data_IF_435770279383
#
_entry.id   IF_435770279383
#
_cell.length_a   1.000
_cell.length_b   1.000
_cell.length_c   1.000
_cell.angle_alpha   90.00
_cell.angle_beta   90.00
_cell.angle_gamma   90.00
#
_symmetry.space_group_name_H-M   'P 1'
#
loop_
_entity.id
_entity.type
_entity.pdbx_description
1 polymer ?
#
# COMPACT_ATOMS: atom_id res chain seq x y z
N UNK A 1 30.57 58.08 -53.25
CA UNK A 1 29.25 58.81 -51.90
C UNK A 1 28.38 57.42 -51.74
N UNK A 2 29.01 56.92 -50.99
CA UNK A 2 27.95 55.10 -50.70
C UNK A 2 27.42 55.41 -49.03
N UNK A 3 26.31 55.51 -49.23
CA UNK A 3 25.79 55.43 -47.97
C UNK A 3 25.41 53.87 -47.27
N UNK A 4 25.98 53.87 -45.90
CA UNK A 4 25.85 53.04 -45.13
C UNK A 4 25.02 53.20 -44.73
N UNK A 5 24.28 52.22 -44.03
CA UNK A 5 23.73 52.02 -42.77
C UNK A 5 22.44 52.46 -42.08
N UNK A 6 21.29 51.69 -42.11
CA UNK A 6 20.34 51.91 -40.90
C UNK A 6 19.74 50.43 -41.07
N UNK A 7 19.10 50.19 -39.71
CA UNK A 7 18.45 48.73 -39.53
C UNK A 7 17.40 48.56 -39.21
N UNK A 8 16.96 47.52 -39.19
CA UNK A 8 15.45 46.78 -39.65
C UNK A 8 14.53 47.40 -38.65
N UNK A 9 13.60 47.77 -38.47
CA UNK A 9 12.83 47.78 -37.07
C UNK A 9 11.42 46.95 -37.08
N UNK A 10 11.61 45.73 -36.04
CA UNK A 10 10.98 44.84 -36.44
C UNK A 10 9.49 44.78 -34.43
N UNK A 11 8.47 45.05 -35.23
CA UNK A 11 7.51 45.29 -34.31
C UNK A 11 7.21 43.94 -33.26
N UNK A 12 7.11 44.46 -31.94
CA UNK A 12 7.32 43.04 -31.29
C UNK A 12 6.24 43.85 -29.95
N UNK A 13 5.34 43.23 -30.51
CA UNK A 13 3.87 43.63 -29.37
C UNK A 13 4.14 43.09 -27.83
N UNK A 14 3.76 44.24 -27.21
CA UNK A 14 4.20 43.80 -25.77
C UNK A 14 2.72 43.40 -24.92
N UNK A 15 3.11 42.60 -25.01
CA UNK A 15 1.87 41.84 -24.11
C UNK A 15 1.57 42.41 -22.55
N UNK A 16 0.50 42.77 -22.22
CA UNK A 16 0.16 43.55 -21.01
C UNK A 16 -0.07 42.45 -19.92
N UNK A 17 0.89 42.80 -18.67
CA UNK A 17 1.08 41.96 -17.24
C UNK A 17 -0.26 41.62 -17.11
N UNK A 18 -1.34 40.72 -16.39
CA UNK A 18 -2.54 40.94 -15.86
C UNK A 18 -2.16 41.58 -14.21
N UNK A 19 -2.86 42.68 -13.88
CA UNK A 19 -2.97 42.91 -12.22
C UNK A 19 -2.64 41.92 -11.43
N UNK A 20 -1.70 41.97 -10.14
CA UNK A 20 -1.42 40.87 -9.53
C UNK A 20 -2.91 40.96 -8.79
N UNK A 21 -3.52 40.00 -7.98
CA UNK A 21 -4.43 40.03 -7.43
C UNK A 21 -3.96 40.47 -5.97
N UNK A 22 -4.22 41.38 -5.49
CA UNK A 22 -4.20 41.60 -3.65
C UNK A 22 -3.95 40.68 -2.35
N UNK A 23 -2.87 40.31 -2.23
CA UNK A 23 -2.84 39.55 -1.49
C UNK A 23 -4.41 40.06 -0.01
N UNK A 24 -5.11 38.74 0.39
CA UNK A 24 -6.06 39.32 1.46
C UNK A 24 -5.15 39.25 2.51
N UNK A 25 -5.68 39.80 3.62
CA UNK A 25 -5.62 39.51 5.37
C UNK A 25 -4.81 38.43 5.06
N UNK A 26 -3.66 38.07 5.93
CA UNK A 26 -3.32 36.62 6.00
C UNK A 26 -4.07 36.11 7.60
N UNK A 27 -4.41 35.17 7.55
CA UNK A 27 -5.46 34.21 8.53
C UNK A 27 -4.34 34.22 9.73
N UNK A 28 -4.98 34.57 10.78
CA UNK A 28 -4.20 35.04 12.67
C UNK A 28 -3.39 33.55 12.30
N UNK A 29 -1.70 34.00 12.87
CA UNK A 29 -1.24 32.94 13.64
C UNK A 29 -1.92 31.96 14.88
N UNK A 30 -2.06 31.03 14.65
CA UNK A 30 -2.34 30.03 15.34
C UNK A 30 -1.86 29.90 16.13
N UNK A 31 -1.78 30.32 18.00
CA UNK A 31 -0.63 29.88 18.82
C UNK A 31 0.00 28.53 18.75
N UNK A 32 1.27 28.47 18.37
CA UNK A 32 2.36 27.56 18.53
C UNK A 32 1.92 26.82 19.19
N UNK A 33 1.21 25.30 19.30
CA UNK A 33 0.87 24.53 20.03
C UNK A 33 2.10 23.29 20.34
N UNK A 34 2.51 23.89 21.77
CA UNK A 34 3.49 24.07 22.63
C UNK A 34 3.10 22.27 22.39
N UNK A 35 3.96 21.32 21.57
CA UNK A 35 4.78 20.02 21.62
C UNK A 35 5.30 19.77 23.12
N UNK A 36 4.14 19.19 23.57
CA UNK A 36 4.21 18.05 25.01
C UNK A 36 4.51 16.91 24.32
N UNK A 37 6.40 16.82 23.80
CA UNK A 37 7.03 16.10 24.17
C UNK A 37 7.11 14.53 23.60
N UNK A 38 6.35 14.35 22.03
CA UNK A 38 7.11 13.61 21.41
C UNK A 38 6.53 14.47 19.02
N UNK A 39 8.19 15.14 18.92
CA UNK A 39 8.35 16.07 17.94
C UNK A 39 8.67 14.93 17.36
N UNK A 40 8.36 15.13 15.93
CA UNK A 40 9.53 14.07 14.82
C UNK A 40 10.59 14.15 15.01
N UNK A 41 11.68 14.78 15.76
CA UNK A 41 12.91 15.13 16.51
C UNK A 41 13.28 13.78 17.46
N UNK A 42 12.34 13.53 18.00
CA UNK A 42 12.05 12.62 19.20
C UNK A 42 13.28 11.02 18.90
N UNK A 43 14.54 11.18 18.98
CA UNK A 43 15.59 10.29 18.46
C UNK A 43 14.68 8.88 19.12
N UNK A 44 13.83 8.41 20.01
CA UNK A 44 13.38 7.38 20.84
C UNK A 44 12.48 7.06 19.80
N UNK A 45 11.50 7.51 19.49
CA UNK A 45 10.68 7.45 18.41
C UNK A 45 11.19 6.45 16.87
N UNK A 46 12.16 7.16 16.68
CA UNK A 46 12.62 6.56 15.86
C UNK A 46 13.80 5.23 15.78
N UNK A 47 14.04 5.25 17.15
CA UNK A 47 15.12 4.21 17.17
C UNK A 47 14.49 3.19 17.81
N UNK A 48 12.92 3.13 18.35
CA UNK A 48 11.96 2.05 18.18
C UNK A 48 11.47 1.38 16.97
N UNK A 49 11.16 1.98 16.38
CA UNK A 49 11.03 1.99 14.68
C UNK A 49 12.14 1.07 14.39
N UNK A 50 13.17 1.41 14.25
CA UNK A 50 13.84 0.40 13.94
C UNK A 50 14.85 -0.52 14.57
N UNK A 51 14.65 -0.58 16.11
CA UNK A 51 14.67 -1.55 17.04
C UNK A 51 13.64 -2.84 16.80
N UNK A 52 12.26 -2.32 15.66
CA UNK A 52 11.59 -3.52 15.92
C UNK A 52 11.87 -5.12 14.91
N UNK A 53 12.36 -6.20 15.65
CA UNK A 53 13.13 -6.70 14.44
C UNK A 53 11.54 -8.03 14.71
N UNK A 54 11.20 -8.48 13.21
CA UNK A 54 10.05 -9.44 13.59
C UNK A 54 10.81 -10.91 13.19
N UNK A 55 11.50 -11.14 14.65
CA UNK A 55 11.83 -12.61 14.51
C UNK A 55 10.74 -13.88 14.02
N UNK A 56 11.26 -14.88 12.99
CA UNK A 56 10.33 -15.74 13.42
C UNK A 56 10.62 -16.87 14.80
N UNK A 57 9.19 -17.29 15.38
CA UNK A 57 9.64 -17.83 16.27
C UNK A 57 9.42 -17.69 17.60
N UNK A 58 8.58 -16.32 17.42
CA UNK A 58 8.00 -15.74 19.25
C UNK A 58 9.30 -15.36 20.08
N UNK A 59 10.04 -15.33 19.98
CA UNK A 59 11.59 -15.20 20.84
C UNK A 59 11.17 -13.76 21.54
N UNK A 60 11.10 -13.65 22.70
CA UNK A 60 11.16 -12.48 23.63
C UNK A 60 12.38 -12.05 24.01
N UNK A 61 13.15 -11.20 23.60
CA UNK A 61 13.98 -10.37 24.03
C UNK A 61 13.48 -8.95 25.20
N UNK A 62 14.57 -8.62 25.82
CA UNK A 62 14.55 -7.50 26.90
C UNK A 62 13.97 -6.51 25.76
N UNK A 63 14.20 -6.02 24.82
CA UNK A 63 13.93 -5.30 23.70
C UNK A 63 12.40 -4.94 23.15
N UNK A 64 11.80 -5.95 22.94
CA UNK A 64 10.11 -6.35 23.14
C UNK A 64 9.09 -6.04 23.95
N UNK A 65 10.14 -5.90 25.23
CA UNK A 65 9.53 -5.66 26.92
C UNK A 65 9.30 -4.35 26.69
N UNK A 66 10.70 -3.68 26.92
CA UNK A 66 10.78 -2.44 26.49
C UNK A 66 9.87 -1.56 25.84
N UNK A 67 9.72 -1.94 24.47
CA UNK A 67 9.16 -2.03 23.39
C UNK A 67 7.30 -1.69 23.73
N UNK A 68 6.96 -2.95 24.17
CA UNK A 68 5.90 -3.07 24.66
C UNK A 68 4.45 -1.86 25.86
N UNK A 69 5.90 -1.80 27.03
CA UNK A 69 5.77 -0.61 28.14
C UNK A 69 5.88 0.68 27.41
N UNK A 70 6.48 0.72 26.34
CA UNK A 70 6.46 2.33 25.51
C UNK A 70 5.21 2.67 24.65
N UNK A 71 4.80 1.36 24.29
CA UNK A 71 3.26 1.48 23.69
C UNK A 71 2.43 1.68 24.82
N UNK A 72 2.32 0.83 25.36
CA UNK A 72 1.59 1.49 26.54
C UNK A 72 1.21 3.00 26.96
N UNK A 73 2.45 3.30 27.21
CA UNK A 73 2.69 4.47 27.69
C UNK A 73 1.79 5.54 26.56
N UNK A 74 2.67 5.31 25.35
CA UNK A 74 2.35 6.25 24.35
C UNK A 74 0.63 6.16 24.26
N UNK A 75 -0.07 5.03 24.38
CA UNK A 75 -1.28 4.57 24.49
C UNK A 75 -2.10 5.71 25.56
N UNK A 76 -1.53 5.81 26.88
CA UNK A 76 -2.27 6.33 27.35
C UNK A 76 -2.44 7.75 27.36
N UNK A 77 -0.96 8.43 26.99
CA UNK A 77 -1.25 9.97 26.44
C UNK A 77 -1.79 10.08 25.33
N UNK A 78 -2.21 9.70 24.23
CA UNK A 78 -2.85 9.81 22.86
C UNK A 78 -4.39 9.54 23.54
N UNK A 79 -4.94 8.73 24.47
CA UNK A 79 -6.11 8.46 25.06
C UNK A 79 -6.88 10.07 25.90
N UNK A 80 -6.02 10.73 26.74
CA UNK A 80 -5.81 11.53 27.21
C UNK A 80 -5.83 13.00 26.43
N UNK A 81 -4.76 12.86 25.56
CA UNK A 81 -5.36 13.86 24.58
C UNK A 81 -6.63 13.80 23.49
N UNK A 82 -7.15 12.86 23.55
CA UNK A 82 -8.59 12.52 22.59
C UNK A 82 -9.26 13.02 23.16
N UNK A 83 -9.06 12.81 24.88
CA UNK A 83 -10.23 12.85 25.99
C UNK A 83 -10.94 14.64 26.06
N UNK A 84 -9.30 15.20 26.25
CA UNK A 84 -9.06 16.44 26.01
C UNK A 84 -10.12 17.23 25.16
N UNK A 85 -9.50 16.85 23.63
CA UNK A 85 -9.73 17.16 22.87
C UNK A 85 -11.44 17.09 22.43
N UNK A 86 -12.27 15.96 22.71
CA UNK A 86 -13.55 15.70 22.90
C UNK A 86 -14.35 16.84 23.60
N UNK A 87 -13.66 16.85 24.91
CA UNK A 87 -14.42 17.96 25.76
C UNK A 87 -14.08 19.52 25.45
N UNK A 88 -13.07 19.60 24.92
CA UNK A 88 -12.90 21.12 24.47
C UNK A 88 -13.16 21.31 23.82
N UNK A 89 -13.67 20.55 22.10
CA UNK A 89 -14.14 20.57 21.18
C UNK A 89 -16.09 20.31 20.99
N UNK A 90 -16.55 19.59 22.00
CA UNK A 90 -17.98 18.70 21.75
C UNK A 90 -17.70 17.57 20.82
N UNK A 91 -18.55 16.44 20.93
CA UNK A 91 -18.13 15.24 20.34
C UNK A 91 -18.98 15.15 19.01
N UNK A 92 -20.36 15.96 18.81
CA UNK A 92 -21.13 15.86 17.48
C UNK A 92 -22.01 17.33 17.20
N UNK A 93 -22.84 17.84 18.39
CA UNK A 93 -23.73 18.63 18.11
C UNK A 93 -23.34 20.05 17.37
N UNK A 94 -22.07 20.94 17.40
CA UNK A 94 -21.34 22.17 17.10
C UNK A 94 -20.51 22.08 15.88
N UNK A 95 -21.01 23.12 15.50
CA UNK A 95 -19.95 23.52 13.84
C UNK A 95 -18.68 22.80 13.87
N UNK A 96 -18.00 22.81 15.32
CA UNK A 96 -16.08 22.52 15.54
C UNK A 96 -16.25 21.53 16.17
N UNK A 97 -17.17 20.44 15.86
CA UNK A 97 -17.13 19.46 16.52
C UNK A 97 -15.71 18.48 16.33
N UNK A 98 -15.24 17.23 17.19
CA UNK A 98 -14.05 16.87 16.73
C UNK A 98 -14.48 16.15 15.52
N UNK A 99 -15.70 15.50 15.40
CA UNK A 99 -15.61 14.34 14.61
C UNK A 99 -15.86 15.07 13.20
N UNK A 100 -15.96 16.04 13.09
CA UNK A 100 -15.67 16.56 11.65
C UNK A 100 -14.47 16.88 10.91
N UNK A 101 -13.55 16.96 11.67
CA UNK A 101 -11.95 16.96 11.12
C UNK A 101 -11.47 15.83 10.92
N UNK A 102 -10.78 15.02 9.75
CA UNK A 102 -10.99 14.23 9.05
C UNK A 102 -9.53 13.37 10.08
N UNK A 103 -8.68 14.26 10.16
CA UNK A 103 -7.20 14.17 10.94
C UNK A 103 -7.85 13.62 12.37
N UNK A 104 -8.46 14.35 13.16
CA UNK A 104 -8.89 13.86 14.27
C UNK A 104 -10.01 12.39 14.15
N UNK A 105 -10.41 12.63 13.11
CA UNK A 105 -11.16 10.80 13.29
C UNK A 105 -10.06 9.85 13.10
N UNK A 106 -8.88 10.41 12.28
CA UNK A 106 -7.91 9.37 12.49
C UNK A 106 -7.48 9.09 13.59
N UNK A 107 -6.97 9.98 14.24
CA UNK A 107 -6.30 10.11 16.02
C UNK A 107 -7.16 9.06 16.38
N UNK A 108 -8.58 9.32 16.70
CA UNK A 108 -9.70 8.76 17.24
C UNK A 108 -9.71 7.13 17.06
N UNK A 109 -9.77 6.61 16.05
CA UNK A 109 -9.32 5.12 15.34
C UNK A 109 -8.14 4.90 15.95
N UNK A 110 -7.22 5.31 15.62
CA UNK A 110 -6.01 4.57 16.59
C UNK A 110 -5.93 4.11 17.91
N UNK A 111 -6.98 5.36 18.78
CA UNK A 111 -7.31 5.40 20.12
C UNK A 111 -7.97 4.30 20.51
N UNK A 112 -9.17 3.88 20.05
CA UNK A 112 -10.29 2.90 19.93
C UNK A 112 -9.34 1.64 19.99
N UNK A 113 -8.68 1.66 18.55
CA UNK A 113 -8.39 0.58 18.10
C UNK A 113 -6.88 -0.02 19.19
N UNK A 114 -6.07 0.19 19.59
CA UNK A 114 -5.44 0.67 20.51
C UNK A 114 -5.77 0.22 21.82
N UNK A 115 -7.06 1.11 22.49
CA UNK A 115 -7.84 0.06 23.45
C UNK A 115 -8.57 -1.34 23.93
N UNK A 116 -8.93 -1.28 22.68
CA UNK A 116 -9.72 -2.64 21.97
C UNK A 116 -8.82 -3.66 22.33
N UNK A 117 -7.20 -3.34 21.71
CA UNK A 117 -6.52 -4.80 21.37
C UNK A 117 -5.97 -5.08 22.91
N UNK A 118 -5.37 -4.12 23.96
CA UNK A 118 -5.73 -4.38 25.21
C UNK A 118 -6.50 -4.88 25.94
N UNK A 119 -7.68 -3.99 25.77
CA UNK A 119 -8.61 -4.55 26.65
C UNK A 119 -9.10 -6.82 26.05
N UNK A 120 -8.90 -7.06 24.95
CA UNK A 120 -8.68 -8.16 24.91
C UNK A 120 -8.06 -9.04 24.69
N UNK A 121 -6.31 -8.19 25.07
CA UNK A 121 -5.57 -8.90 25.81
C UNK A 121 -5.50 -9.29 27.43
N UNK A 122 -6.26 -8.34 28.11
CA UNK A 122 -6.65 -8.98 29.70
C UNK A 122 -7.57 -9.66 29.84
N UNK A 123 -8.49 -10.00 28.54
CA UNK A 123 -9.58 -10.82 28.58
C UNK A 123 -9.10 -11.94 28.21
N UNK A 124 -8.63 -13.65 29.12
CA UNK A 124 -8.10 -14.07 28.67
C UNK A 124 -8.84 -15.48 28.10
N UNK A 125 -9.51 -14.77 26.72
CA UNK A 125 -9.76 -15.31 26.09
C UNK A 125 -8.86 -15.86 24.57
N UNK A 126 -9.37 -17.01 23.72
CA UNK A 126 -8.33 -17.96 22.60
C UNK A 126 -8.63 -17.36 21.49
N UNK A 127 -8.77 -15.38 21.97
CA UNK A 127 -8.76 -14.92 20.22
C UNK A 127 -7.03 -14.50 20.17
N UNK A 128 -7.20 -14.89 18.51
CA UNK A 128 -6.01 -15.07 18.11
C UNK A 128 -5.25 -13.53 18.03
N UNK A 129 -4.69 -12.88 18.90
CA UNK A 129 -4.34 -11.35 18.93
C UNK A 129 -3.48 -11.04 17.71
N UNK A 130 -2.55 -12.20 17.25
CA UNK A 130 -1.65 -11.66 15.77
C UNK A 130 -2.29 -10.72 15.12
N UNK A 131 -3.37 -10.70 14.61
CA UNK A 131 -4.24 -9.81 13.58
C UNK A 131 -3.89 -8.72 14.17
N UNK A 132 -4.55 -8.19 15.39
CA UNK A 132 -4.31 -7.00 16.30
C UNK A 132 -2.94 -6.57 16.66
N UNK A 133 -2.10 -7.22 16.61
CA UNK A 133 -0.62 -6.40 16.59
C UNK A 133 -0.57 -5.49 15.13
N UNK A 134 -1.13 -6.33 13.99
CA UNK A 134 -0.95 -5.79 13.23
C UNK A 134 -1.31 -4.04 12.55
N UNK A 135 -2.64 -3.81 13.36
CA UNK A 135 -3.25 -2.46 13.03
C UNK A 135 -1.68 -1.40 14.12
N UNK A 136 -0.88 -1.79 15.01
CA UNK A 136 0.18 -0.76 15.44
C UNK A 136 0.69 -0.17 14.31
N UNK A 137 0.97 -0.99 13.05
CA UNK A 137 1.11 -0.03 11.71
C UNK A 137 0.49 1.43 11.60
N UNK A 138 -0.32 1.31 12.12
CA UNK A 138 -1.28 2.42 11.93
C UNK A 138 -0.73 3.92 13.00
N UNK A 139 -0.37 3.47 14.06
CA UNK A 139 0.36 4.62 14.83
C UNK A 139 1.45 5.76 14.27
N UNK A 140 1.91 5.07 13.01
CA UNK A 140 3.11 5.94 12.87
C UNK A 140 2.07 6.99 12.18
N UNK A 141 0.66 6.79 11.39
CA UNK A 141 -0.06 7.79 10.90
C UNK A 141 -0.13 9.13 11.32
N UNK A 142 -0.40 9.05 12.73
CA UNK A 142 -0.60 10.18 13.85
C UNK A 142 0.33 10.98 13.84
N UNK A 143 1.72 11.20 13.08
CA UNK A 143 2.81 12.14 13.12
C UNK A 143 2.30 13.18 11.39
N UNK A 144 1.42 12.34 11.03
CA UNK A 144 0.81 13.37 9.66
C UNK A 144 -0.25 14.14 10.09
N UNK A 145 -1.23 13.40 11.47
CA UNK A 145 -2.11 14.84 11.82
C UNK A 145 -1.24 15.96 12.65
N UNK A 146 -0.19 15.37 13.32
CA UNK A 146 0.38 16.69 14.38
C UNK A 146 1.34 17.47 13.25
N UNK A 147 1.76 17.11 11.82
CA UNK A 147 2.44 17.88 11.20
C UNK A 147 1.74 18.49 9.82
N UNK A 148 1.33 19.77 10.20
CA UNK A 148 0.65 20.50 9.09
C UNK A 148 1.36 20.32 8.25
N UNK A 149 2.93 20.54 7.86
CA UNK A 149 3.66 20.54 6.20
C UNK A 149 2.98 19.25 5.64
N UNK A 150 2.86 17.54 6.22
CA UNK A 150 2.79 16.64 5.92
C UNK A 150 1.20 16.42 5.67
N UNK A 151 0.37 16.98 6.23
CA UNK A 151 -1.45 17.23 5.75
C UNK A 151 -1.29 17.86 4.33
N UNK A 152 -0.61 18.59 4.14
CA UNK A 152 -0.53 19.53 2.40
C UNK A 152 -0.51 18.54 1.66
N UNK A 153 1.10 17.77 2.01
CA UNK A 153 1.24 17.20 1.38
C UNK A 153 0.29 15.39 0.92
N UNK A 154 -0.09 15.32 1.99
CA UNK A 154 -1.02 13.93 1.28
C UNK A 154 -1.83 14.51 0.92
N UNK A 155 -2.75 15.80 0.91
CA UNK A 155 -3.38 16.36 0.56
C UNK A 155 -3.94 16.48 -0.90
N UNK A 156 -2.35 16.72 -1.26
CA UNK A 156 -1.77 17.12 -2.54
C UNK A 156 -1.99 15.61 -3.34
N UNK A 157 -1.21 14.30 -2.76
CA UNK A 157 -1.26 13.47 -3.35
C UNK A 157 -2.74 12.70 -3.71
N UNK A 158 -3.75 13.25 -2.37
CA UNK A 158 -4.91 12.27 -2.58
C UNK A 158 -5.78 13.13 -3.66
N UNK A 159 -5.72 14.72 -3.49
CA UNK A 159 -6.46 15.18 -5.02
C UNK A 159 -5.92 15.08 -6.03
N UNK A 160 -4.47 14.69 -6.12
CA UNK A 160 -3.93 13.82 -7.41
C UNK A 160 -4.42 13.06 -8.22
N UNK A 161 -4.49 11.74 -6.89
CA UNK A 161 -5.18 10.33 -7.11
C UNK A 161 -6.43 10.22 -8.22
N UNK A 162 -7.16 11.34 -7.48
CA UNK A 162 -9.14 11.13 -8.13
C UNK A 162 -8.53 11.05 -9.63
N UNK A 163 -8.34 11.95 -10.55
CA UNK A 163 -8.32 11.86 -11.85
C UNK A 163 -7.36 10.83 -12.29
N UNK A 164 -6.88 9.65 -11.79
CA UNK A 164 -5.55 9.09 -12.09
C UNK A 164 -7.08 7.67 -12.13
N UNK A 165 -8.18 7.54 -10.63
CA UNK A 165 -9.03 6.92 -10.80
C UNK A 165 -9.89 6.31 -11.94
N UNK A 166 -9.72 7.29 -13.23
CA UNK A 166 -10.53 6.94 -14.52
C UNK A 166 -9.69 5.90 -15.09
N UNK A 167 -8.39 6.35 -15.15
CA UNK A 167 -7.38 5.66 -16.19
C UNK A 167 -7.33 4.22 -15.51
N UNK A 168 -7.36 3.92 -14.15
CA UNK A 168 -7.10 2.73 -13.08
C UNK A 168 -8.13 1.77 -13.37
N UNK A 169 -9.68 2.48 -13.84
CA UNK A 169 -10.77 2.04 -14.05
C UNK A 169 -10.54 1.38 -15.55
N UNK A 170 -10.27 2.03 -16.63
CA UNK A 170 -10.01 1.15 -17.71
C UNK A 170 -8.92 0.20 -17.81
N UNK A 171 -7.83 0.46 -16.93
CA UNK A 171 -6.96 -0.89 -17.19
C UNK A 171 -7.87 -1.76 -16.41
N UNK A 172 -8.33 -1.67 -15.15
CA UNK A 172 -9.05 -2.75 -14.69
C UNK A 172 -10.18 -3.34 -15.78
N UNK A 173 -10.70 -3.00 -16.26
CA UNK A 173 -11.85 -3.26 -17.51
C UNK A 173 -11.14 -4.67 -18.27
N UNK A 174 -10.09 -3.76 -18.87
CA UNK A 174 -8.83 -4.73 -19.78
C UNK A 174 -8.09 -5.61 -19.26
N UNK A 175 -8.23 -5.87 -17.72
CA UNK A 175 -7.62 -6.52 -17.23
C UNK A 175 -8.61 -7.76 -17.42
N UNK A 176 -9.61 -7.91 -16.68
CA UNK A 176 -10.84 -8.49 -17.22
C UNK A 176 -11.54 -9.43 -18.23
N UNK A 177 -11.04 -8.08 -19.37
CA UNK A 177 -11.23 -9.07 -20.62
C UNK A 177 -10.47 -10.02 -21.06
N UNK A 178 -9.09 -9.64 -20.76
CA UNK A 178 -8.03 -10.79 -20.81
C UNK A 178 -8.25 -11.50 -20.01
N UNK A 179 -8.27 -11.80 -19.04
CA UNK A 179 -8.76 -12.32 -18.06
C UNK A 179 -9.42 -13.50 -18.03
N UNK A 180 -10.41 -13.34 -19.05
CA UNK A 180 -11.80 -14.00 -19.19
C UNK A 180 -11.52 -14.86 -20.40
N UNK A 181 -10.92 -14.04 -21.71
CA UNK A 181 -10.02 -14.93 -22.87
C UNK A 181 -9.08 -16.00 -22.23
N UNK A 182 -7.55 -15.51 -21.37
CA UNK A 182 -7.39 -16.34 -20.76
C UNK A 182 -8.04 -18.12 -20.26
N UNK A 183 -8.97 -17.62 -19.29
CA UNK A 183 -9.64 -18.83 -18.87
C UNK A 183 -10.40 -19.14 -19.43
N UNK A 184 -10.61 -18.83 -20.72
CA UNK A 184 -11.43 -19.69 -21.72
C UNK A 184 -10.66 -20.74 -22.55
N UNK A 185 -9.63 -20.18 -22.74
CA UNK A 185 -8.27 -21.00 -23.39
C UNK A 185 -7.69 -21.47 -22.79
N UNK A 186 -6.81 -21.19 -21.97
CA UNK A 186 -5.81 -21.84 -20.67
C UNK A 186 -6.50 -22.27 -19.84
N UNK A 187 -7.40 -22.61 -19.26
CA UNK A 187 -7.98 -23.33 -18.18
C UNK A 187 -7.53 -24.54 -18.45
N UNK A 188 -6.97 -25.50 -16.92
CA UNK A 188 -6.51 -26.45 -16.75
C UNK A 188 -5.10 -27.19 -17.48
N UNK A 189 -4.32 -26.43 -18.53
CA UNK A 189 -3.32 -26.33 -19.18
C UNK A 189 -2.32 -26.50 -18.40
N UNK A 190 -2.04 -25.41 -17.33
CA UNK A 190 -0.98 -25.08 -16.84
C UNK A 190 -0.56 -25.94 -15.49
N UNK A 191 -1.36 -27.05 -15.38
CA UNK A 191 -1.21 -28.18 -14.73
C UNK A 191 -0.46 -29.61 -14.98
N UNK A 192 -0.60 -29.68 -16.10
CA UNK A 192 0.34 -30.74 -16.62
C UNK A 192 1.93 -30.41 -16.82
N UNK A 193 2.43 -31.48 -16.32
CA UNK A 193 4.43 -31.60 -16.10
C UNK A 193 4.62 -32.89 -16.60
N UNK A 194 5.64 -33.48 -16.66
CA UNK A 194 6.58 -34.31 -16.79
C UNK A 194 7.01 -34.97 -15.52
N UNK A 195 6.68 -36.33 -15.53
CA UNK A 195 6.74 -37.25 -14.28
C UNK A 195 7.73 -38.29 -15.24
N UNK A 196 8.07 -38.89 -14.44
CA UNK A 196 8.95 -40.09 -14.42
C UNK A 196 8.06 -41.27 -14.50
N UNK A 197 8.29 -42.52 -15.21
CA UNK A 197 7.11 -43.64 -15.00
C UNK A 197 7.84 -44.25 -13.74
N UNK A 198 9.20 -44.41 -13.27
CA UNK A 198 9.85 -44.89 -12.45
C UNK A 198 9.65 -44.72 -11.39
N UNK A 199 10.22 -43.58 -10.98
CA UNK A 199 10.19 -42.78 -9.50
C UNK A 199 8.62 -42.04 -9.52
N UNK A 200 8.15 -41.51 -10.58
CA UNK A 200 6.94 -40.59 -10.12
C UNK A 200 7.35 -39.47 -9.77
N UNK A 201 8.84 -38.94 -9.93
CA UNK A 201 8.65 -37.53 -9.45
C UNK A 201 8.65 -36.66 -10.35
N UNK A 202 8.29 -35.47 -10.78
CA UNK A 202 8.44 -34.33 -11.07
C UNK A 202 9.36 -34.09 -11.69
N UNK A 203 9.89 -33.79 -13.49
CA UNK A 203 11.34 -33.57 -13.60
C UNK A 203 11.49 -32.05 -14.49
N UNK A 204 10.04 -31.43 -14.58
CA UNK A 204 10.25 -29.89 -15.02
C UNK A 204 8.97 -29.32 -14.09
N UNK A 205 9.58 -27.62 -14.47
CA UNK A 205 8.99 -26.61 -13.54
C UNK A 205 8.42 -26.01 -14.71
N UNK A 206 7.42 -26.15 -15.97
CA UNK A 206 7.25 -26.02 -16.95
C UNK A 206 6.31 -27.28 -17.54
N UNK A 207 5.10 -26.32 -18.24
CA UNK A 207 3.90 -27.47 -18.80
C UNK A 207 4.66 -27.92 -19.51
N UNK A 208 3.95 -29.19 -19.72
CA UNK A 208 3.82 -30.32 -20.93
C UNK A 208 2.72 -30.62 -21.93
N UNK A 209 2.48 -30.57 -22.75
CA UNK A 209 1.85 -30.66 -23.76
C UNK A 209 2.05 -30.72 -25.28
N UNK A 210 1.31 -30.53 -26.56
CA UNK A 210 1.20 -30.54 -27.58
C UNK A 210 2.79 -29.87 -28.11
N UNK A 211 3.35 -28.84 -27.32
CA UNK A 211 4.21 -27.90 -27.90
C UNK A 211 5.40 -28.46 -27.01
N UNK A 212 5.25 -28.90 -26.00
CA UNK A 212 6.64 -29.48 -25.84
C UNK A 212 6.12 -31.07 -25.06
N UNK A 213 6.95 -32.07 -26.02
CA UNK A 213 6.84 -33.62 -25.26
C UNK A 213 7.99 -33.98 -24.65
N UNK A 214 7.75 -34.35 -23.41
CA UNK A 214 8.62 -35.15 -22.37
C UNK A 214 9.44 -36.61 -23.09
N UNK A 215 9.07 -37.13 -23.71
CA UNK A 215 9.79 -38.66 -24.46
C UNK A 215 10.73 -37.98 -24.94
N UNK A 216 11.04 -36.64 -25.26
CA UNK A 216 11.94 -36.42 -26.37
C UNK A 216 13.05 -35.52 -25.59
N UNK A 217 12.98 -35.34 -24.58
CA UNK A 217 13.78 -34.89 -23.67
C UNK A 217 14.33 -35.62 -22.31
N UNK A 218 13.71 -36.44 -21.89
CA UNK A 218 13.55 -37.76 -21.03
C UNK A 218 13.00 -38.72 -21.25
N UNK A 219 13.95 -39.67 -21.14
CA UNK A 219 13.50 -41.38 -21.76
C UNK A 219 12.29 -41.79 -20.40
N UNK A 220 11.42 -42.80 -20.75
CA UNK A 220 10.38 -43.18 -19.77
C UNK A 220 9.88 -41.70 -18.95
N UNK A 221 9.55 -40.90 -19.63
CA UNK A 221 8.40 -39.56 -18.79
C UNK A 221 7.11 -39.53 -19.62
N UNK A 222 6.29 -39.34 -18.73
CA UNK A 222 4.95 -39.13 -18.87
C UNK A 222 4.44 -37.45 -18.97
N UNK A 223 3.52 -37.38 -19.45
CA UNK A 223 2.82 -36.10 -19.89
C UNK A 223 1.99 -36.57 -18.60
N UNK A 224 1.54 -35.64 -17.10
CA UNK A 224 0.56 -36.00 -16.15
C UNK A 224 -0.30 -34.34 -16.26
N UNK A 225 -1.75 -34.50 -16.67
CA UNK A 225 -2.08 -33.14 -16.89
C UNK A 225 -2.93 -32.74 -15.76
N UNK A 226 -2.48 -33.33 -14.25
CA UNK A 226 -3.01 -33.05 -13.18
C UNK A 226 -1.82 -33.56 -12.05
N UNK A 227 -0.78 -33.69 -12.61
CA UNK A 227 -0.03 -34.15 -11.74
C UNK A 227 0.67 -33.08 -10.89
N UNK A 228 0.65 -31.83 -11.37
CA UNK A 228 1.40 -30.48 -10.56
C UNK A 228 0.47 -29.63 -10.18
N UNK A 229 0.57 -28.81 -9.07
CA UNK A 229 -0.28 -27.69 -9.01
C UNK A 229 -0.30 -26.78 -9.59
N UNK A 230 0.76 -26.48 -10.72
CA UNK A 230 1.07 -25.80 -11.69
C UNK A 230 2.28 -24.51 -11.36
N UNK A 231 2.68 -23.59 -12.39
CA UNK A 231 3.77 -22.97 -11.72
C UNK A 231 3.87 -21.92 -10.52
N UNK A 232 4.87 -21.33 -10.16
CA UNK A 232 4.54 -20.54 -9.13
C UNK A 232 3.80 -21.34 -7.51
N UNK A 233 3.88 -22.82 -7.65
CA UNK A 233 3.42 -23.05 -6.46
C UNK A 233 1.64 -23.07 -6.61
N UNK A 234 1.30 -23.27 -8.11
CA UNK A 234 -0.64 -23.17 -8.84
C UNK A 234 -0.90 -21.42 -8.19
N UNK A 235 -0.29 -20.50 -8.33
CA UNK A 235 -0.83 -19.24 -8.12
C UNK A 235 -0.77 -18.56 -9.40
N UNK A 236 0.36 -18.84 -10.38
CA UNK A 236 0.21 -18.33 -11.86
C UNK A 236 -0.50 -19.60 -12.87
N UNK A 237 -1.96 -19.35 -12.89
CA UNK A 237 -2.25 -20.05 -13.80
C UNK A 237 -4.27 -19.35 -14.79
N UNK A 238 -4.63 -20.24 -15.08
CA UNK A 238 -5.84 -19.30 -15.56
C UNK A 238 -7.13 -20.74 -15.68
N UNK A 239 -6.92 -21.17 -13.46
CA UNK A 239 -8.02 -21.98 -13.62
C UNK A 239 -9.33 -21.61 -13.39
N UNK A 240 -9.20 -20.46 -12.37
CA UNK A 240 -10.30 -19.75 -12.01
C UNK A 240 -10.06 -18.27 -12.46
N UNK A 241 -11.15 -17.54 -12.27
CA UNK A 241 -11.54 -16.20 -12.80
C UNK A 241 -9.90 -14.92 -11.89
N UNK A 242 -10.49 -15.11 -10.73
CA UNK A 242 -9.33 -14.61 -9.85
C UNK A 242 -7.96 -14.89 -10.57
N UNK A 243 -7.28 -15.57 -10.41
CA UNK A 243 -5.92 -16.44 -10.62
C UNK A 243 -5.81 -16.21 -12.08
N UNK A 244 -6.53 -15.89 -12.74
CA UNK A 244 -6.08 -15.83 -14.48
C UNK A 244 -6.28 -14.01 -14.31
N UNK A 245 -6.52 -13.22 -13.79
CA UNK A 245 -7.07 -11.67 -13.04
C UNK A 245 -5.42 -11.32 -12.55
N UNK A 246 -4.76 -12.18 -11.47
CA UNK A 246 -3.83 -11.90 -11.22
C UNK A 246 -2.78 -12.14 -11.80
N UNK A 247 -2.85 -13.32 -12.75
CA UNK A 247 -1.72 -13.54 -13.80
C UNK A 247 -1.46 -12.49 -15.08
N UNK A 248 -2.49 -11.83 -15.32
CA UNK A 248 -2.63 -10.76 -16.69
C UNK A 248 -2.18 -9.76 -16.17
N UNK A 249 -2.63 -9.65 -14.81
CA UNK A 249 -2.07 -8.16 -14.08
C UNK A 249 -0.91 -8.18 -13.70
N UNK A 250 -0.08 -9.54 -13.29
CA UNK A 250 1.31 -9.84 -13.52
C UNK A 250 2.23 -9.21 -15.02
N UNK A 251 1.34 -9.94 -15.79
CA UNK A 251 1.72 -9.97 -16.94
C UNK A 251 2.23 -8.63 -17.69
N UNK A 252 0.87 -7.21 -17.55
CA UNK A 252 0.72 -5.87 -17.35
C UNK A 252 2.11 -5.04 -16.73
N UNK A 253 2.52 -5.84 -15.70
CA UNK A 253 3.43 -5.24 -14.72
C UNK A 253 5.02 -5.44 -15.57
N UNK A 254 5.01 -6.12 -16.46
CA UNK A 254 6.22 -7.11 -17.01
C UNK A 254 7.07 -7.38 -16.06
N UNK A 255 6.53 -7.74 -15.13
CA UNK A 255 7.50 -8.83 -14.07
C UNK A 255 6.77 -10.16 -14.80
N UNK A 256 8.34 -11.26 -14.82
CA UNK A 256 7.78 -12.58 -14.97
C UNK A 256 6.74 -12.46 -16.34
N UNK A 257 6.48 -11.72 -17.66
CA UNK A 257 5.68 -11.85 -18.43
C UNK A 257 6.07 -13.25 -19.51
N UNK A 258 7.21 -12.91 -19.65
CA UNK A 258 7.98 -14.01 -20.47
C UNK A 258 7.82 -15.48 -19.86
N UNK A 259 7.86 -15.49 -18.23
CA UNK A 259 7.65 -16.82 -17.78
C UNK A 259 6.43 -17.64 -18.64
N UNK A 260 5.50 -16.68 -18.01
CA UNK A 260 3.85 -17.18 -18.36
C UNK A 260 3.79 -17.22 -20.10
N UNK A 261 4.50 -16.50 -20.98
CA UNK A 261 4.17 -16.68 -22.48
C UNK A 261 4.89 -17.91 -22.60
N UNK A 262 6.05 -18.57 -22.19
CA UNK A 262 7.08 -19.87 -22.01
C UNK A 262 6.33 -20.89 -21.62
N UNK A 263 4.90 -20.81 -20.97
CA UNK A 263 4.20 -21.80 -19.94
C UNK A 263 3.23 -22.22 -21.09
#
# INVERSE_FOLDING_TARGET
KDKENKPQQQTTAAAARRPARKAGPKPPERPQRALLCLGLKNPLRRLCIRAQTPFPNKDTNKSNETLDLIEIVFLAIFTIECALKIIAYGFLLHPGAYLRNAWNILDFNIVVIGLFSQLLRSLKGNVDVKALRAFRVLRPLRLVSGVPSLQVVLNSIIKAMVPLLHIALLVLFVIVIYAIIGLEMFSGKLRSACFDTITGEKLTDHPCGKGFNCSEKFPNSICNPNGWEGPNFGITNFDNFGLAMLTVFQCITNEGWTQVMYW
#
